data_IF_632190041915
#
_entry.id   IF_632190041915
#
_cell.length_a   1.000
_cell.length_b   1.000
_cell.length_c   1.000
_cell.angle_alpha   90.00
_cell.angle_beta   90.00
_cell.angle_gamma   90.00
#
_symmetry.space_group_name_H-M   'P 1'
#
loop_
_entity.id
_entity.type
_entity.pdbx_description
1 polymer ?
#
# COMPACT_ATOMS: atom_id res chain seq x y z
N UNK A 1 19.85 40.22 6.04
CA UNK A 1 20.82 39.10 5.54
C UNK A 1 20.56 37.40 5.86
N UNK A 2 19.29 36.68 5.73
CA UNK A 2 19.54 35.25 5.61
C UNK A 2 20.87 34.35 5.23
N UNK A 3 21.64 34.49 6.36
CA UNK A 3 22.78 33.52 5.45
C UNK A 3 22.59 32.14 5.29
N UNK A 4 21.91 32.09 3.80
CA UNK A 4 21.62 30.50 2.74
C UNK A 4 22.48 29.65 3.26
N UNK A 5 22.66 29.08 4.67
CA UNK A 5 23.46 27.94 5.06
C UNK A 5 22.98 26.75 3.93
N UNK A 6 24.03 25.71 3.08
CA UNK A 6 23.49 24.53 2.10
C UNK A 6 22.75 23.53 2.97
N UNK A 7 21.90 22.99 2.38
CA UNK A 7 21.03 22.29 2.84
C UNK A 7 21.94 21.13 3.25
N UNK A 8 22.19 20.31 4.93
CA UNK A 8 23.00 19.63 5.21
C UNK A 8 22.46 18.16 4.58
N UNK A 9 23.29 17.76 3.81
CA UNK A 9 22.97 16.41 3.08
C UNK A 9 22.94 15.16 3.43
N UNK A 10 23.08 15.15 4.57
CA UNK A 10 22.77 13.79 6.03
C UNK A 10 21.39 13.37 6.08
N UNK A 11 20.74 15.35 6.24
CA UNK A 11 19.33 14.94 6.34
C UNK A 11 18.63 14.85 4.96
N UNK A 12 19.09 15.28 4.05
CA UNK A 12 18.21 14.98 2.69
C UNK A 12 18.53 13.51 2.45
N UNK A 13 19.61 13.12 2.44
CA UNK A 13 19.44 11.44 2.53
C UNK A 13 18.90 10.74 3.37
N UNK A 14 18.71 11.10 4.80
CA UNK A 14 18.08 10.82 5.97
C UNK A 14 16.15 10.87 5.29
N UNK A 15 16.03 11.74 4.65
CA UNK A 15 14.90 11.96 4.28
C UNK A 15 14.28 11.15 3.07
N UNK A 16 14.98 11.22 2.11
CA UNK A 16 14.70 9.97 1.26
C UNK A 16 14.33 8.42 1.73
N UNK A 17 15.39 8.30 2.08
CA UNK A 17 15.27 6.47 2.70
C UNK A 17 13.99 6.76 3.87
N UNK A 18 14.14 7.76 4.60
CA UNK A 18 12.88 7.18 5.66
C UNK A 18 11.68 7.38 4.70
N UNK A 19 11.25 8.48 3.92
CA UNK A 19 10.39 8.55 3.10
C UNK A 19 10.14 7.17 2.10
N UNK A 20 11.10 6.44 1.10
CA UNK A 20 11.11 5.47 1.20
C UNK A 20 10.41 3.92 1.81
N UNK A 21 11.05 4.25 2.91
CA UNK A 21 11.15 2.99 3.80
C UNK A 21 9.36 2.90 4.67
N UNK A 22 9.16 4.61 4.54
CA UNK A 22 7.11 4.29 5.10
C UNK A 22 6.54 4.25 3.81
N UNK A 23 6.79 4.39 2.12
CA UNK A 23 6.02 3.82 1.45
C UNK A 23 6.11 2.37 1.03
N UNK A 24 7.49 2.09 1.45
CA UNK A 24 7.71 0.17 1.09
C UNK A 24 6.98 -0.43 2.11
N UNK A 25 7.02 0.14 3.44
CA UNK A 25 6.29 -0.79 4.87
C UNK A 25 5.02 -0.71 4.28
N UNK A 26 3.83 0.45 4.10
CA UNK A 26 3.14 0.71 3.42
C UNK A 26 2.38 -0.67 2.36
N UNK A 27 3.22 -0.39 1.50
CA UNK A 27 2.88 -1.19 0.44
C UNK A 27 2.77 -2.60 0.73
N UNK A 28 3.79 -3.15 1.41
CA UNK A 28 4.03 -4.61 1.67
C UNK A 28 2.70 -5.05 2.45
N UNK A 29 2.55 -4.15 3.89
CA UNK A 29 1.30 -4.50 4.66
C UNK A 29 -0.06 -4.36 3.95
N UNK A 30 -0.37 -3.48 2.64
CA UNK A 30 -1.86 -3.71 2.08
C UNK A 30 -1.26 -4.97 1.15
N UNK A 31 -0.49 -5.26 1.02
CA UNK A 31 -0.41 -7.06 0.07
C UNK A 31 -0.58 -7.87 0.91
N UNK A 32 -0.11 -7.54 2.23
CA UNK A 32 -0.53 -8.87 2.96
C UNK A 32 -2.22 -9.01 3.59
N UNK A 33 -3.15 -7.23 3.51
CA UNK A 33 -4.29 -6.98 3.96
C UNK A 33 -4.96 -6.88 3.15
N UNK A 34 -4.92 -6.87 2.07
CA UNK A 34 -5.58 -6.50 1.00
C UNK A 34 -5.05 -6.52 -0.41
N UNK A 35 -4.30 -7.76 -0.63
CA UNK A 35 -3.94 -7.99 -2.07
C UNK A 35 -5.22 -7.58 -3.09
N UNK A 36 -4.17 -6.22 -4.18
CA UNK A 36 -5.11 -5.87 -5.28
C UNK A 36 -5.67 -7.34 -5.73
N UNK A 37 -5.67 -8.42 -6.01
CA UNK A 37 -5.67 -9.27 -6.77
C UNK A 37 -6.97 -9.97 -6.02
N UNK A 38 -7.26 -9.76 -5.18
CA UNK A 38 -8.61 -10.32 -4.16
C UNK A 38 -9.64 -9.40 -5.46
N UNK A 39 -9.99 -9.99 -6.45
CA UNK A 39 -11.28 -9.82 -6.85
C UNK A 39 -12.22 -9.51 -5.62
N UNK A 40 -13.58 -8.95 -6.00
CA UNK A 40 -14.90 -8.88 -5.07
C UNK A 40 -14.88 -10.19 -4.48
N UNK A 41 -15.12 -10.84 -3.54
CA UNK A 41 -15.58 -12.02 -3.38
C UNK A 41 -17.60 -11.96 -4.00
N UNK A 42 -17.97 -13.03 -4.62
CA UNK A 42 -19.12 -12.77 -4.85
C UNK A 42 -19.80 -12.73 -3.23
N UNK A 43 -19.16 -13.27 -2.70
CA UNK A 43 -20.18 -13.04 -1.30
C UNK A 43 -20.10 -11.60 -0.87
N UNK A 44 -19.60 -10.46 -1.22
CA UNK A 44 -19.02 -9.54 -0.77
C UNK A 44 -20.38 -8.76 -0.85
N UNK A 45 -21.49 -9.18 -2.63
CA UNK A 45 -22.40 -7.98 -2.93
C UNK A 45 -23.10 -8.76 -2.98
N UNK A 46 -24.49 -8.53 -2.12
CA UNK A 46 -25.90 -8.87 -2.16
C UNK A 46 -26.36 -9.32 -3.41
N UNK A 47 -26.50 -8.94 -4.26
CA UNK A 47 -26.71 -8.97 -5.57
C UNK A 47 -26.14 -10.37 -6.50
N UNK A 48 -25.61 -10.34 -6.22
CA UNK A 48 -24.75 -11.57 -6.66
C UNK A 48 -25.31 -12.94 -6.04
N UNK A 49 -26.09 -13.85 -6.72
CA UNK A 49 -26.66 -15.35 -6.76
C UNK A 49 -25.79 -16.36 -6.54
N UNK A 50 -25.65 -16.76 -5.29
CA UNK A 50 -24.41 -17.43 -5.17
C UNK A 50 -24.27 -18.76 -5.99
N UNK A 51 -23.27 -19.09 -6.40
CA UNK A 51 -22.67 -20.52 -7.41
C UNK A 51 -23.26 -21.48 -6.41
N UNK A 52 -24.51 -22.10 -7.18
CA UNK A 52 -25.20 -23.18 -6.84
C UNK A 52 -23.95 -24.15 -7.41
N UNK A 53 -23.70 -25.28 -5.74
CA UNK A 53 -22.28 -26.42 -6.05
C UNK A 53 -23.23 -26.97 -7.19
N UNK A 54 -22.23 -27.37 -7.68
CA UNK A 54 -22.46 -28.65 -9.21
C UNK A 54 -22.38 -29.70 -8.75
N UNK A 55 -23.81 -30.77 -8.45
CA UNK A 55 -24.15 -31.79 -8.25
C UNK A 55 -23.55 -32.68 -9.28
N UNK A 56 -22.39 -33.37 -9.06
CA UNK A 56 -21.62 -34.58 -9.48
C UNK A 56 -22.84 -35.67 -10.28
#
# INVERSE_FOLDING_TARGET
MTQNKPPNPVLLIGLSLGSFLAFYTLVKYREKSNPASQLPRQLDHPLVPPSRPRDS
#
